data_IF_981148220738
#
_entry.id   IF_981148220738
#
_cell.length_a   1.000
_cell.length_b   1.000
_cell.length_c   1.000
_cell.angle_alpha   90.00
_cell.angle_beta   90.00
_cell.angle_gamma   90.00
#
_symmetry.space_group_name_H-M   'P 1'
#
loop_
_entity.id
_entity.type
_entity.pdbx_description
1 polymer ?
#
# COMPACT_ATOMS: atom_id res chain seq x y z
N UNK A 1 14.95 -2.12 -29.00
CA UNK A 1 14.87 -3.18 -28.50
C UNK A 1 16.34 -3.30 -28.55
N UNK A 2 17.13 -3.44 -27.48
CA UNK A 2 18.62 -4.00 -27.79
C UNK A 2 18.71 -5.45 -28.06
N UNK A 3 19.59 -6.08 -28.47
CA UNK A 3 19.49 -7.46 -28.87
C UNK A 3 20.22 -8.03 -27.33
N UNK A 4 20.64 -7.41 -25.80
CA UNK A 4 20.89 -7.53 -25.07
C UNK A 4 19.92 -8.15 -24.01
N UNK A 5 18.54 -7.26 -24.56
CA UNK A 5 17.49 -7.77 -23.63
C UNK A 5 16.78 -9.15 -23.75
N UNK A 6 17.12 -9.85 -24.59
CA UNK A 6 16.31 -10.83 -24.69
C UNK A 6 17.71 -12.03 -24.65
N UNK A 7 18.65 -11.97 -23.80
CA UNK A 7 19.28 -13.06 -22.78
C UNK A 7 18.94 -12.97 -21.56
N UNK A 8 18.62 -11.77 -21.09
CA UNK A 8 17.79 -11.88 -19.66
C UNK A 8 16.79 -12.57 -19.36
N UNK A 9 15.66 -12.19 -20.65
CA UNK A 9 14.27 -13.09 -20.62
C UNK A 9 14.21 -14.21 -21.39
N UNK A 10 15.54 -15.24 -21.46
CA UNK A 10 15.44 -16.03 -21.53
C UNK A 10 16.29 -17.16 -20.44
N UNK A 11 17.18 -16.63 -20.00
CA UNK A 11 18.14 -16.85 -18.77
C UNK A 11 16.49 -16.92 -17.54
N UNK A 12 15.81 -16.02 -17.33
CA UNK A 12 14.73 -16.16 -16.35
C UNK A 12 13.39 -16.97 -16.75
N UNK A 13 13.57 -17.51 -18.30
CA UNK A 13 12.38 -18.54 -18.18
C UNK A 13 13.25 -19.73 -17.68
N UNK A 14 14.73 -19.67 -18.10
CA UNK A 14 15.05 -21.20 -17.15
C UNK A 14 15.26 -20.70 -15.88
N UNK A 15 15.42 -20.54 -15.37
CA UNK A 15 15.00 -20.42 -13.35
C UNK A 15 13.68 -20.42 -13.18
N UNK A 16 12.70 -19.93 -13.71
CA UNK A 16 10.90 -19.99 -13.66
C UNK A 16 10.68 -21.44 -13.10
N UNK A 17 11.12 -22.47 -14.07
CA UNK A 17 11.00 -23.77 -13.81
C UNK A 17 10.46 -23.95 -12.44
N UNK A 18 11.34 -23.76 -11.63
CA UNK A 18 11.73 -24.33 -10.67
C UNK A 18 10.40 -24.39 -8.90
N UNK A 19 9.58 -23.31 -9.26
CA UNK A 19 8.43 -22.86 -8.40
C UNK A 19 7.29 -22.24 -9.66
N UNK A 20 5.90 -23.12 -8.83
CA UNK A 20 4.78 -23.28 -9.49
C UNK A 20 3.79 -21.44 -9.47
N UNK A 21 5.08 -20.40 -9.92
CA UNK A 21 4.39 -19.03 -9.98
C UNK A 21 4.01 -18.55 -10.77
N UNK A 22 4.61 -18.85 -12.00
CA UNK A 22 4.59 -18.69 -13.95
C UNK A 22 3.00 -18.02 -13.70
N UNK A 23 2.38 -19.35 -13.59
CA UNK A 23 0.86 -18.72 -13.92
C UNK A 23 0.14 -18.20 -13.00
N UNK A 24 0.27 -17.88 -11.74
CA UNK A 24 -0.60 -16.67 -11.00
C UNK A 24 -0.70 -15.40 -11.24
N UNK A 25 0.59 -15.09 -12.10
CA UNK A 25 0.86 -13.44 -12.13
C UNK A 25 1.12 -12.82 -13.94
N UNK A 26 1.10 -14.26 -14.45
CA UNK A 26 1.34 -13.59 -16.35
C UNK A 26 0.24 -13.28 -16.60
N UNK A 27 -0.72 -12.76 -16.25
CA UNK A 27 -2.14 -12.03 -16.92
C UNK A 27 -2.03 -10.45 -16.35
N UNK A 28 -1.12 -10.11 -15.12
CA UNK A 28 -0.62 -8.82 -14.54
C UNK A 28 0.36 -8.21 -15.61
N UNK A 29 1.44 -8.99 -16.31
CA UNK A 29 2.50 -8.66 -17.14
C UNK A 29 2.27 -7.82 -18.36
N UNK A 30 0.76 -8.17 -18.60
CA UNK A 30 0.29 -7.74 -20.23
C UNK A 30 -0.62 -5.97 -19.77
N UNK A 31 -1.13 -6.21 -18.63
CA UNK A 31 -1.52 -5.33 -18.06
C UNK A 31 -0.46 -3.52 -18.50
N UNK A 32 0.67 -4.33 -17.11
CA UNK A 32 1.98 -3.73 -17.07
C UNK A 32 2.94 -2.88 -18.45
N UNK A 33 2.59 -3.33 -19.74
CA UNK A 33 2.69 -2.94 -20.89
C UNK A 33 2.14 -1.46 -21.41
N UNK A 34 1.07 -0.78 -20.89
CA UNK A 34 0.50 -0.06 -21.42
C UNK A 34 0.50 1.59 -20.56
N UNK A 35 1.34 1.75 -19.27
CA UNK A 35 2.11 2.88 -19.63
C UNK A 35 2.45 3.40 -20.53
N UNK A 36 1.32 5.09 -21.13
CA UNK A 36 1.83 5.73 -22.11
C UNK A 36 2.94 6.67 -20.91
N UNK A 37 3.18 6.90 -21.95
CA UNK A 37 4.61 8.01 -21.55
C UNK A 37 4.07 9.19 -20.85
N UNK A 38 4.52 9.88 -20.47
CA UNK A 38 4.04 11.23 -19.39
C UNK A 38 3.49 12.23 -20.27
N UNK A 39 2.30 12.78 -20.68
CA UNK A 39 1.75 13.72 -21.21
C UNK A 39 1.64 15.20 -20.33
N UNK A 40 2.54 15.67 -20.83
CA UNK A 40 2.38 17.32 -20.45
C UNK A 40 1.02 17.97 -20.93
N UNK A 41 0.16 18.16 -20.14
CA UNK A 41 -0.74 19.29 -20.93
C UNK A 41 -2.17 19.17 -19.79
N UNK A 42 -2.28 20.70 -19.54
CA UNK A 42 -3.36 21.27 -18.77
C UNK A 42 -4.07 21.14 -17.75
N UNK A 43 -4.30 21.88 -16.95
CA UNK A 43 -4.62 22.44 -15.55
C UNK A 43 -6.11 22.59 -15.72
N UNK A 44 -6.40 21.77 -15.07
CA UNK A 44 -7.99 21.42 -15.03
C UNK A 44 -7.58 21.30 -13.31
N UNK A 45 -9.05 22.13 -12.74
CA UNK A 45 -8.88 22.74 -11.28
C UNK A 45 -8.39 21.62 -10.53
N UNK A 46 -7.31 21.77 -9.84
CA UNK A 46 -6.76 20.80 -9.28
C UNK A 46 -7.57 19.74 -8.30
N UNK A 47 -8.16 18.64 -8.73
CA UNK A 47 -9.00 17.80 -7.80
C UNK A 47 -8.01 16.80 -7.17
N UNK A 48 -6.58 17.13 -7.15
CA UNK A 48 -5.77 15.82 -6.48
C UNK A 48 -5.67 15.97 -4.91
N UNK A 49 -5.45 14.73 -4.34
CA UNK A 49 -5.69 14.79 -3.11
C UNK A 49 -4.72 15.06 -2.43
N UNK A 50 -4.13 15.48 -1.44
CA UNK A 50 -3.20 16.12 -0.08
C UNK A 50 -1.95 15.13 -0.94
N UNK A 51 -2.55 13.25 -0.76
CA UNK A 51 -1.53 12.33 -1.12
C UNK A 51 -0.50 12.85 -1.87
N UNK A 52 -1.40 12.81 -3.37
CA UNK A 52 -1.20 12.86 -4.15
C UNK A 52 -0.11 14.10 -4.44
N UNK A 53 -0.10 15.21 -4.23
CA UNK A 53 0.26 16.81 -3.91
C UNK A 53 1.88 16.57 -3.31
N UNK A 54 1.69 15.65 -2.03
CA UNK A 54 2.90 15.15 -1.48
C UNK A 54 4.47 14.52 -1.97
N UNK A 55 3.64 12.99 -3.29
CA UNK A 55 4.55 12.67 -3.40
C UNK A 55 5.17 13.27 -5.02
N UNK A 56 3.99 13.83 -5.74
CA UNK A 56 4.17 14.84 -6.46
C UNK A 56 6.23 16.14 -6.12
N UNK A 57 5.48 16.40 -5.09
CA UNK A 57 6.64 17.53 -4.40
C UNK A 57 7.89 16.51 -4.28
N UNK A 58 7.90 15.26 -3.94
CA UNK A 58 9.17 14.52 -3.34
C UNK A 58 9.32 13.65 -5.07
N UNK A 59 8.49 13.91 -6.38
CA UNK A 59 8.94 13.19 -7.24
C UNK A 59 8.97 11.94 -7.27
N UNK A 60 7.93 11.14 -6.45
CA UNK A 60 8.15 9.88 -6.25
C UNK A 60 6.89 9.47 -7.18
N UNK A 61 7.46 8.24 -8.62
CA UNK A 61 6.31 7.73 -9.28
C UNK A 61 5.18 7.21 -8.03
N UNK A 62 3.91 7.12 -8.72
CA UNK A 62 2.73 6.44 -8.42
C UNK A 62 1.63 6.49 -9.64
N UNK A 63 0.81 5.75 -9.76
CA UNK A 63 -0.72 4.92 -10.42
C UNK A 63 -1.68 5.72 -9.71
N UNK A 64 -2.51 6.46 -10.70
CA UNK A 64 -3.66 6.41 -9.94
C UNK A 64 -4.08 5.70 -10.07
N UNK A 65 -5.63 4.86 -9.48
CA UNK A 65 -6.63 4.21 -9.52
C UNK A 65 -8.27 4.04 -8.75
N UNK A 66 -8.96 4.74 -9.54
CA UNK A 66 -10.11 4.58 -9.19
C UNK A 66 -11.17 3.97 -9.35
N UNK A 67 -11.91 3.72 -8.27
CA UNK A 67 -13.15 2.92 -7.84
C UNK A 67 -14.49 3.47 -8.11
N UNK A 68 -15.74 2.69 -8.16
CA UNK A 68 -17.09 3.39 -7.82
C UNK A 68 -16.92 2.76 -6.30
N UNK A 69 -17.29 3.59 -5.25
CA UNK A 69 -17.59 3.61 -3.95
C UNK A 69 -19.18 3.31 -3.45
N UNK A 70 -19.12 2.25 -3.52
CA UNK A 70 -20.42 1.68 -2.17
C UNK A 70 -19.62 1.92 -0.64
N UNK A 71 -21.05 2.96 -0.72
CA UNK A 71 -21.18 3.46 1.18
C UNK A 71 -21.65 2.62 1.89
N UNK A 72 -21.96 1.33 1.01
CA UNK A 72 -22.57 0.05 2.31
C UNK A 72 -21.61 -0.91 2.12
N UNK A 73 -20.70 -0.96 1.66
CA UNK A 73 -19.41 -1.97 1.72
C UNK A 73 -18.09 -0.90 1.61
N UNK A 74 -17.79 -0.87 2.79
CA UNK A 74 -16.59 0.18 2.49
C UNK A 74 -15.14 -0.73 3.03
N UNK A 75 -15.29 -2.05 3.30
CA UNK A 75 -14.37 -3.24 3.56
C UNK A 75 -13.53 -3.28 2.04
N UNK A 76 -12.12 -3.85 2.34
CA UNK A 76 -10.47 -3.53 1.54
C UNK A 76 -11.39 -4.86 0.63
N UNK A 77 -11.97 -5.63 1.24
CA UNK A 77 -12.59 -6.76 0.44
C UNK A 77 -13.50 -6.37 -1.44
N UNK A 78 -13.92 -5.62 -0.51
CA UNK A 78 -14.98 -4.96 -1.82
C UNK A 78 -14.21 -4.18 -2.69
N UNK A 79 -12.93 -3.41 -2.02
CA UNK A 79 -11.76 -2.75 -3.38
C UNK A 79 -11.23 -3.38 -3.79
N UNK A 80 -10.68 -4.72 -4.04
CA UNK A 80 -9.54 -5.65 -4.57
C UNK A 80 -10.85 -6.41 -5.53
N UNK A 81 -12.21 -6.87 -4.98
CA UNK A 81 -12.92 -7.18 -5.58
C UNK A 81 -13.28 -6.08 -7.20
N UNK A 82 -13.55 -4.98 -6.57
CA UNK A 82 -14.23 -3.77 -7.59
C UNK A 82 -12.70 -3.74 -8.69
N UNK A 83 -11.49 -3.61 -7.84
CA UNK A 83 -10.16 -2.95 -8.92
C UNK A 83 -9.75 -4.65 -9.63
N UNK A 84 -10.13 -5.72 -9.24
CA UNK A 84 -9.52 -7.26 -10.33
C UNK A 84 -8.46 -7.13 -9.52
N UNK A 85 -7.47 -6.54 -8.43
CA UNK A 85 -6.13 -6.61 -8.63
C UNK A 85 -6.46 -8.10 -7.09
N UNK A 86 -4.90 -8.75 -7.32
CA UNK A 86 -5.21 -9.26 -6.18
C UNK A 86 -4.84 -8.58 -4.81
N UNK A 87 -5.56 -9.51 -3.52
CA UNK A 87 -5.16 -8.77 -2.09
C UNK A 87 -4.57 -8.34 -1.63
N UNK A 88 -3.27 -9.36 -1.91
CA UNK A 88 -1.86 -9.25 -1.51
C UNK A 88 -1.15 -7.88 -1.64
N UNK A 89 -1.27 -7.69 -2.79
CA UNK A 89 -0.96 -6.08 -3.17
C UNK A 89 -1.98 -4.48 -2.92
N UNK A 90 -2.85 -5.47 -2.70
CA UNK A 90 -3.54 -3.93 -1.68
C UNK A 90 -3.24 -3.97 -0.56
N UNK A 91 -3.20 -2.50 0.39
CA UNK A 91 -2.90 -2.34 1.80
C UNK A 91 -3.57 -1.86 2.49
N UNK A 92 -4.20 -2.34 3.76
CA UNK A 92 -4.85 -0.72 4.67
C UNK A 92 -4.15 -0.56 5.27
N UNK A 93 -4.07 0.59 5.98
CA UNK A 93 -3.81 1.93 6.39
C UNK A 93 -4.38 1.59 8.04
N UNK A 94 -3.71 1.18 8.72
CA UNK A 94 -4.60 1.34 10.45
C UNK A 94 -3.48 2.08 11.78
N UNK A 95 -4.34 2.49 12.47
CA UNK A 95 -3.97 3.33 13.29
C UNK A 95 -3.73 2.41 14.87
N UNK A 96 -3.01 1.98 15.22
CA UNK A 96 -2.65 1.72 16.85
C UNK A 96 -2.51 2.51 18.15
N UNK A 97 -2.41 1.88 19.06
CA UNK A 97 -1.98 3.00 20.41
C UNK A 97 -0.98 1.46 21.01
N UNK A 98 0.13 2.12 21.13
CA UNK A 98 1.51 1.58 22.23
C UNK A 98 0.65 2.09 23.48
N UNK A 99 1.28 1.10 24.65
CA UNK A 99 0.85 1.79 26.20
C UNK A 99 2.07 2.59 26.47
N UNK A 100 3.47 2.93 25.76
CA UNK A 100 4.61 3.76 25.76
C UNK A 100 5.28 4.64 25.05
N UNK A 101 5.23 4.34 23.83
CA UNK A 101 5.53 4.90 22.77
C UNK A 101 4.52 5.92 21.83
N UNK A 102 2.85 5.49 22.11
CA UNK A 102 1.79 6.57 22.23
C UNK A 102 1.40 5.92 20.63
N UNK A 103 0.80 6.70 20.16
CA UNK A 103 -0.14 6.30 18.46
C UNK A 103 1.05 5.75 17.48
N UNK A 104 0.67 4.59 16.56
CA UNK A 104 1.82 4.14 14.94
C UNK A 104 0.69 3.27 14.59
N UNK A 105 1.13 3.42 13.30
CA UNK A 105 0.71 2.86 12.36
C UNK A 105 1.21 1.94 11.42
N UNK A 106 -0.08 0.85 11.43
CA UNK A 106 0.29 -0.58 10.64
C UNK A 106 0.00 -0.57 9.27
N UNK A 107 0.79 -1.11 8.41
CA UNK A 107 0.22 -1.08 6.55
C UNK A 107 0.36 -2.61 6.80
N UNK A 108 -0.65 -3.48 6.26
CA UNK A 108 -0.62 -4.15 6.15
C UNK A 108 -1.81 -5.02 4.99
N UNK A 109 -1.62 -5.57 3.86
CA UNK A 109 -2.60 -6.73 3.26
C UNK A 109 -3.94 -6.59 3.59
N UNK A 110 -4.28 -5.96 2.54
CA UNK A 110 -6.28 -5.76 2.57
C UNK A 110 -6.89 -6.97 3.45
N UNK A 111 -6.95 -7.83 2.70
CA UNK A 111 -7.64 -8.89 4.23
C UNK A 111 -6.98 -9.51 5.31
N UNK A 112 -5.92 -9.26 5.84
CA UNK A 112 -4.91 -9.77 6.60
C UNK A 112 -5.34 -8.95 7.88
N UNK A 113 -5.00 -9.49 8.85
CA UNK A 113 -5.58 -9.21 10.16
C UNK A 113 -4.01 -8.81 11.07
N UNK A 114 -4.15 -7.68 11.68
CA UNK A 114 -2.90 -6.97 12.63
C UNK A 114 -2.95 -8.19 13.79
N UNK A 115 -1.67 -8.66 14.16
CA UNK A 115 -1.32 -9.10 15.48
C UNK A 115 -0.59 -8.24 16.39
N UNK A 116 -2.16 -8.06 17.02
CA UNK A 116 -1.22 -6.69 17.75
C UNK A 116 -0.10 -7.27 19.19
N UNK A 117 0.26 -8.72 19.37
CA UNK A 117 1.54 -8.59 19.98
C UNK A 117 2.77 -8.52 19.38
N UNK A 118 2.60 -8.62 17.98
CA UNK A 118 3.56 -8.44 16.87
C UNK A 118 3.99 -6.72 16.37
N UNK A 119 2.55 -6.25 16.11
CA UNK A 119 2.52 -4.91 16.41
C UNK A 119 3.02 -3.75 17.68
N UNK A 120 2.94 -4.51 18.68
CA UNK A 120 3.34 -3.94 20.36
C UNK A 120 4.95 -4.20 20.17
N UNK A 121 5.23 -5.17 20.14
CA UNK A 121 6.73 -5.68 19.95
C UNK A 121 7.85 -5.06 18.77
N UNK A 122 7.12 -4.59 17.82
CA UNK A 122 8.11 -3.56 16.74
C UNK A 122 7.98 -2.43 17.19
N UNK A 123 6.88 -1.85 17.53
CA UNK A 123 6.74 -0.58 18.05
C UNK A 123 7.12 -0.06 19.63
N UNK A 124 8.04 -0.69 20.19
CA UNK A 124 8.57 -1.04 21.37
C UNK A 124 7.76 -0.73 22.26
N UNK A 125 6.58 -1.19 22.75
CA UNK A 125 5.27 -1.56 23.49
C UNK A 125 5.34 -2.44 24.20
N UNK A 126 5.01 -2.66 25.29
CA UNK A 126 4.53 -4.06 26.16
C UNK A 126 2.80 -5.10 25.05
N UNK A 127 2.25 -3.66 24.94
CA UNK A 127 0.41 -3.79 24.90
C UNK A 127 0.11 -3.10 23.31
N UNK A 128 -0.39 -3.43 22.72
CA UNK A 128 -1.03 -2.19 21.29
C UNK A 128 -2.46 -2.47 21.24
N UNK A 129 -3.33 -1.78 21.00
CA UNK A 129 -4.52 -1.51 20.80
C UNK A 129 -4.88 -0.94 19.76
N UNK A 130 -5.82 -1.06 18.79
CA UNK A 130 -6.73 -0.67 18.13
C UNK A 130 -7.41 0.81 18.24
N UNK A 131 -7.11 2.04 17.71
CA UNK A 131 -7.89 2.84 18.20
C UNK A 131 -9.38 2.85 17.62
N UNK A 132 -10.22 3.49 18.79
CA UNK A 132 -12.14 3.48 18.22
C UNK A 132 -12.20 4.28 17.14
N UNK A 133 -13.30 3.74 16.48
CA UNK A 133 -13.37 4.58 15.02
C UNK A 133 -12.95 5.67 14.92
N UNK A 134 -13.94 6.38 16.26
CA UNK A 134 -14.42 7.94 16.29
C UNK A 134 -13.51 8.46 16.50
N UNK A 135 -12.09 7.75 16.64
CA UNK A 135 -10.96 8.60 16.92
C UNK A 135 -10.16 9.04 15.72
N UNK A 136 -10.29 8.46 14.76
CA UNK A 136 -9.38 8.09 13.32
C UNK A 136 -9.34 9.44 12.80
N UNK A 137 -10.40 10.24 12.54
CA UNK A 137 -10.39 11.25 11.91
C UNK A 137 -9.87 12.66 12.73
N UNK A 138 -10.26 12.61 13.76
CA UNK A 138 -9.53 13.81 14.98
C UNK A 138 -8.14 13.59 14.89
N UNK A 139 -7.92 11.97 14.54
CA UNK A 139 -5.87 12.03 14.92
C UNK A 139 -5.57 12.17 13.50
N UNK A 140 -6.14 11.53 12.38
CA UNK A 140 -5.54 11.29 11.17
C UNK A 140 -5.52 12.54 10.53
N UNK A 141 -6.70 12.90 10.21
CA UNK A 141 -7.30 13.46 9.30
C UNK A 141 -7.94 13.05 8.04
N UNK A 142 -8.01 11.51 8.26
CA UNK A 142 -8.56 10.47 7.03
C UNK A 142 -9.76 10.03 7.89
N UNK A 143 -11.04 9.41 6.95
CA UNK A 143 -12.40 8.77 7.32
C UNK A 143 -11.73 7.16 6.97
N UNK A 144 -13.19 6.68 7.65
CA UNK A 144 -12.80 5.33 7.39
C UNK A 144 -13.00 4.88 5.67
N UNK A 145 -12.15 3.67 5.10
CA UNK A 145 -12.08 3.71 3.55
C UNK A 145 -11.56 5.01 3.08
N UNK A 146 -10.30 5.94 3.13
CA UNK A 146 -9.68 6.91 2.90
C UNK A 146 -8.59 7.49 3.58
N UNK A 147 -8.08 6.06 4.95
CA UNK A 147 -6.79 6.25 5.53
C UNK A 147 -5.44 6.36 4.74
N UNK A 148 -4.64 7.03 4.52
CA UNK A 148 -3.52 6.60 3.87
C UNK A 148 -2.22 7.03 5.02
N UNK A 149 -1.15 6.11 4.43
CA UNK A 149 -0.11 6.17 5.36
C UNK A 149 0.68 7.68 5.16
N UNK A 150 0.25 8.15 4.10
CA UNK A 150 0.65 9.94 3.53
C UNK A 150 -0.13 10.69 4.53
N UNK A 151 0.89 11.67 5.07
CA UNK A 151 -0.20 13.09 4.85
C UNK A 151 -1.26 12.95 6.25
N UNK A 152 -0.75 12.44 6.90
CA UNK A 152 -1.56 12.61 8.36
C UNK A 152 -1.31 13.74 8.61
N UNK A 153 -2.25 14.12 9.78
CA UNK A 153 -1.72 15.80 10.82
C UNK A 153 -0.54 15.96 11.57
N UNK A 154 -0.21 14.29 11.79
CA UNK A 154 1.36 14.42 12.17
C UNK A 154 1.99 13.41 11.76
N UNK A 155 3.32 13.10 11.72
CA UNK A 155 4.30 12.04 11.90
C UNK A 155 3.81 11.01 13.08
N UNK A 156 3.79 9.75 12.89
CA UNK A 156 3.65 8.63 13.32
C UNK A 156 4.51 7.46 12.78
N UNK A 157 5.10 6.67 13.94
CA UNK A 157 5.69 5.71 13.24
C UNK A 157 5.32 4.75 12.71
N UNK A 158 5.48 4.33 11.31
CA UNK A 158 4.65 3.52 10.26
C UNK A 158 5.45 2.05 10.46
N UNK A 159 4.93 1.03 10.59
CA UNK A 159 5.39 0.00 9.79
C UNK A 159 4.33 -0.92 9.09
N UNK A 160 5.18 -1.39 7.80
CA UNK A 160 4.89 -2.53 6.78
C UNK A 160 5.04 -3.19 7.19
N UNK A 161 4.05 -4.49 6.38
CA UNK A 161 4.46 -5.71 6.26
C UNK A 161 5.15 -6.36 5.74
N UNK A 162 6.13 -7.18 6.31
CA UNK A 162 7.45 -7.68 5.70
C UNK A 162 7.27 -8.06 4.21
N UNK A 163 6.30 -8.86 3.86
CA UNK A 163 6.03 -9.43 2.28
C UNK A 163 5.70 -8.16 1.31
N UNK A 164 5.69 -7.18 2.01
CA UNK A 164 5.30 -5.98 0.92
C UNK A 164 6.94 -5.68 0.45
N UNK A 165 8.26 -5.64 1.05
CA UNK A 165 9.22 -5.15 0.56
C UNK A 165 9.99 -5.84 -0.42
N UNK A 166 9.18 -7.32 -0.91
CA UNK A 166 9.74 -8.13 -2.18
C UNK A 166 8.75 -7.66 -3.61
N UNK A 167 7.63 -6.98 -3.38
CA UNK A 167 6.90 -6.39 -4.05
C UNK A 167 7.37 -5.33 -5.19
N UNK A 168 6.93 -5.31 -6.30
CA UNK A 168 7.17 -4.26 -7.09
C UNK A 168 6.53 -2.97 -7.21
N UNK A 169 5.18 -3.19 -6.61
CA UNK A 169 4.02 -2.23 -6.41
C UNK A 169 2.89 -2.52 -5.60
N UNK A 170 2.63 -1.70 -4.34
CA UNK A 170 1.12 -2.02 -3.65
C UNK A 170 0.45 -0.92 -3.99
N UNK A 171 -0.63 -0.72 -3.85
CA UNK A 171 -2.08 0.43 -3.47
C UNK A 171 -2.54 0.45 -2.09
N UNK A 172 -2.40 1.56 -1.64
CA UNK A 172 -2.99 2.23 -0.57
C UNK A 172 -3.66 3.49 -1.05
N UNK A 173 -4.29 4.02 -0.18
CA UNK A 173 -5.58 4.82 -0.06
C UNK A 173 -4.86 6.27 -0.58
N UNK A 174 -5.28 6.82 -1.47
CA UNK A 174 -5.02 8.37 -1.69
C UNK A 174 -5.36 9.25 -1.17
N UNK A 175 -6.24 9.11 0.67
CA UNK A 175 -6.58 10.02 1.32
C UNK A 175 -8.41 10.29 1.06
N UNK A 176 -8.53 9.78 0.25
CA UNK A 176 -10.17 9.49 0.37
C UNK A 176 -10.49 8.56 -0.54
N UNK A 177 -11.99 8.20 -0.21
CA UNK A 177 -12.91 6.83 -1.07
C UNK A 177 -12.64 7.45 -2.89
N UNK A 178 -12.65 5.55 -3.21
CA UNK A 178 -13.16 5.53 -4.08
C UNK A 178 -11.62 5.79 -5.30
N UNK A 179 -10.24 6.37 -4.54
CA UNK A 179 -8.91 6.80 -4.86
C UNK A 179 -8.05 5.92 -4.42
N UNK A 180 -7.40 4.68 -5.00
CA UNK A 180 -5.86 4.12 -4.24
C UNK A 180 -4.85 5.00 -5.38
N UNK A 181 -3.51 4.80 -4.44
CA UNK A 181 -2.43 5.04 -5.72
C UNK A 181 -1.47 3.69 -5.22
N UNK A 182 -1.23 3.50 -6.52
CA UNK A 182 -0.20 2.21 -6.92
C UNK A 182 1.56 3.10 -6.73
N UNK A 183 2.42 2.63 -6.33
CA UNK A 183 3.89 2.81 -5.89
C UNK A 183 4.88 1.91 -5.29
N UNK A 184 5.98 2.16 -5.52
CA UNK A 184 7.03 1.13 -4.89
C UNK A 184 6.47 1.61 -3.67
N UNK A 185 6.69 -0.19 -2.94
CA UNK A 185 7.17 -0.27 -1.26
C UNK A 185 8.03 0.35 -0.57
N UNK A 186 8.98 0.39 -1.20
CA UNK A 186 10.33 0.70 -0.93
C UNK A 186 10.58 2.09 -0.84
N UNK A 187 9.68 2.40 -1.95
CA UNK A 187 10.02 4.74 -1.86
C UNK A 187 8.91 4.99 -0.90
N UNK A 188 7.72 4.24 -0.67
CA UNK A 188 6.55 4.48 0.26
C UNK A 188 7.11 4.72 1.67
N UNK A 189 7.37 3.37 2.13
CA UNK A 189 8.71 3.31 3.52
C UNK A 189 9.26 4.27 3.84
N UNK A 190 10.45 4.89 2.70
CA UNK A 190 11.66 5.78 2.90
C UNK A 190 10.55 7.00 2.84
N UNK A 191 9.16 7.62 2.16
CA UNK A 191 8.76 8.70 2.36
C UNK A 191 8.41 8.64 3.84
N UNK A 192 7.83 7.84 4.60
CA UNK A 192 7.04 7.82 4.88
C UNK A 192 8.14 7.63 6.54
N UNK A 193 9.45 8.00 6.76
CA UNK A 193 10.17 6.85 7.14
C UNK A 193 9.98 6.00 8.20
N UNK A 194 9.04 4.47 7.20
CA UNK A 194 8.70 3.77 8.32
C UNK A 194 9.80 2.28 8.02
N UNK A 195 9.56 0.98 8.35
CA UNK A 195 10.11 0.43 8.05
C UNK A 195 9.39 -1.34 8.18
N UNK A 196 10.00 -2.14 7.42
CA UNK A 196 9.27 -3.18 6.95
C UNK A 196 9.24 -4.19 8.44
N UNK A 197 8.17 -4.99 8.73
CA UNK A 197 7.56 -5.86 9.77
C UNK A 197 6.99 -6.82 9.95
N UNK A 198 7.27 -7.87 10.35
CA UNK A 198 5.76 -9.01 10.55
C UNK A 198 5.31 -8.36 11.58
N UNK A 199 3.81 -8.20 10.81
CA UNK A 199 2.58 -7.32 11.91
C UNK A 199 0.91 -7.97 11.49
N UNK A 200 1.63 -9.64 10.68
CA UNK A 200 0.09 -10.27 10.66
C UNK A 200 -0.06 -11.63 11.07
N UNK A 201 -1.22 -12.04 11.81
CA UNK A 201 -1.13 -13.40 12.27
C UNK A 201 -0.89 -14.39 10.94
N UNK A 202 -0.45 -15.46 11.29
CA UNK A 202 0.23 -16.54 10.82
C UNK A 202 1.20 -16.50 9.55
N UNK A 203 1.71 -15.61 9.87
CA UNK A 203 3.59 -15.11 9.37
C UNK A 203 4.14 -16.27 9.23
N UNK A 204 4.12 -17.20 9.98
CA UNK A 204 5.32 -18.47 10.14
C UNK A 204 5.22 -19.61 9.72
N UNK A 205 5.42 -20.22 8.55
CA UNK A 205 6.00 -21.32 7.88
C UNK A 205 7.87 -20.98 7.97
#
# INVERSE_FOLDING_TARGET
MGFHDFLSFVLWCKMCKAKNLFFKYFPYFFSITRSKAVKEGKMAKDNKTNVCRLLDKAKIPYVEQEYPVDEEDLSGAHVASVLGFPPEIIYKTLVLKGDKTGYFVAVIPVLEEVDLKKAAKVSGNKKAEMIPMKDLQPLTGYIRGGCSPIGMKKHFPTYFQKQGEELERIYVSAGKRGLQIGLSPKALCAFVSGSFEDLIRGGEE
#
